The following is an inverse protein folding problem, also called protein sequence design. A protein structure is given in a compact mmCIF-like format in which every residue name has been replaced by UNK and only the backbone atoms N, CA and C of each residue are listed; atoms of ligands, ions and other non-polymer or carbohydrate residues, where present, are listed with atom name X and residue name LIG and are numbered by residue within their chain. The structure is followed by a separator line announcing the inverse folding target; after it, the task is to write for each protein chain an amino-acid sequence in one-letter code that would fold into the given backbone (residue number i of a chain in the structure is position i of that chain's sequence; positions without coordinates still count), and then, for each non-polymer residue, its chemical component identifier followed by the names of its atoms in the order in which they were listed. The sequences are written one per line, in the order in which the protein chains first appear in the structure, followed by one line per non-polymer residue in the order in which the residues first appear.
data_IF_458256484482
#
_entry.id   IF_458256484482
#
_cell.length_a   1.000
_cell.length_b   1.000
_cell.length_c   1.000
_cell.angle_alpha   90.00
_cell.angle_beta   90.00
_cell.angle_gamma   90.00
#
_symmetry.space_group_name_H-M   'P 1'
#
loop_
_entity.id
_entity.type
_entity.pdbx_description
1 polymer ?
#
# COMPACT_ATOMS: atom_id res chain seq x y z
N UNK A 1 11.34 -26.22 9.92
CA UNK A 1 9.93 -25.00 10.59
C UNK A 1 9.50 -24.48 9.30
N UNK A 2 8.49 -24.41 8.46
CA UNK A 2 7.54 -23.58 7.46
C UNK A 2 6.95 -22.00 8.23
N UNK A 3 7.45 -21.25 8.60
CA UNK A 3 7.34 -20.13 8.99
C UNK A 3 6.40 -19.34 8.00
N UNK A 4 5.03 -19.81 8.14
CA UNK A 4 4.27 -18.52 7.42
C UNK A 4 4.32 -17.30 7.51
N UNK A 5 4.40 -16.88 6.65
CA UNK A 5 4.58 -14.86 6.69
C UNK A 5 4.10 -14.45 5.71
N UNK A 6 2.98 -13.22 6.40
CA UNK A 6 2.38 -12.22 5.62
C UNK A 6 3.54 -11.00 5.24
N UNK A 7 3.59 -10.25 4.34
CA UNK A 7 4.27 -9.32 3.98
C UNK A 7 3.32 -8.23 3.33
N UNK A 8 3.47 -7.09 3.52
CA UNK A 8 2.35 -5.76 3.00
C UNK A 8 3.95 -5.09 2.04
N UNK A 9 3.53 -4.47 1.03
CA UNK A 9 4.37 -3.46 0.65
C UNK A 9 3.79 -2.26 -0.09
N UNK A 10 4.11 -1.19 0.63
CA UNK A 10 3.43 0.38 0.71
C UNK A 10 4.13 1.44 0.01
N UNK A 11 4.12 2.60 -0.44
CA UNK A 11 4.56 3.37 -1.01
C UNK A 11 4.15 5.02 -1.44
N UNK A 12 4.95 6.08 -1.64
CA UNK A 12 4.80 7.11 -2.12
C UNK A 12 5.26 7.38 -4.06
N UNK A 13 4.14 7.84 -4.32
CA UNK A 13 4.50 7.99 -6.19
C UNK A 13 3.85 9.23 -6.27
N UNK A 14 4.65 9.62 -7.23
CA UNK A 14 4.33 10.98 -7.90
C UNK A 14 3.12 11.18 -8.41
N UNK A 15 2.10 12.22 -8.25
CA UNK A 15 1.13 12.37 -9.32
C UNK A 15 1.38 11.94 -10.82
N UNK A 16 0.75 10.83 -11.42
CA UNK A 16 1.29 10.24 -12.97
C UNK A 16 -0.30 9.86 -13.04
N UNK A 17 -1.65 9.94 -12.71
CA UNK A 17 -2.83 9.52 -13.28
C UNK A 17 -2.72 7.97 -13.41
N UNK A 18 -2.02 7.15 -12.50
CA UNK A 18 -2.33 5.77 -12.68
C UNK A 18 -2.94 5.26 -10.92
N UNK A 19 -3.29 4.38 -10.73
CA UNK A 19 -3.82 4.17 -9.31
C UNK A 19 -2.22 2.72 -9.32
N UNK A 20 -2.09 3.37 -7.77
CA UNK A 20 -1.43 2.51 -7.12
C UNK A 20 -1.72 2.03 -5.77
N UNK A 21 -1.40 0.65 -5.36
CA UNK A 21 -2.01 -0.04 -4.72
C UNK A 21 -0.98 -0.67 -4.19
N UNK A 22 -1.52 -0.77 -2.61
CA UNK A 22 -0.70 -1.77 -1.96
C UNK A 22 -0.86 -3.46 -2.20
N UNK A 23 0.58 -3.80 -2.34
CA UNK A 23 1.11 -4.93 -2.52
C UNK A 23 0.85 -6.04 -1.29
N UNK A 24 0.59 -6.94 -1.82
CA UNK A 24 0.79 -8.16 -0.45
C UNK A 24 1.68 -9.75 -0.63
N UNK A 25 2.25 -10.05 0.16
CA UNK A 25 3.54 -10.90 -0.16
C UNK A 25 3.34 -11.90 0.47
N UNK A 26 2.75 -13.31 0.10
CA UNK A 26 2.85 -14.36 1.00
C UNK A 26 4.22 -15.16 0.77
N UNK A 27 4.57 -15.20 1.88
CA UNK A 27 5.92 -16.18 2.53
C UNK A 27 5.51 -17.59 3.01
N UNK A 28 5.23 -18.64 2.04
CA UNK A 28 5.51 -20.61 2.78
C UNK A 28 3.89 -20.09 2.85
N UNK A 29 2.76 -19.58 3.23
CA UNK A 29 1.39 -19.10 3.67
C UNK A 29 0.59 -20.01 2.50
N UNK A 30 0.56 -21.37 2.04
CA UNK A 30 -0.03 -21.36 0.82
C UNK A 30 -1.51 -21.87 1.26
N UNK A 31 -2.28 -21.42 0.76
CA UNK A 31 -4.35 -21.67 0.91
C UNK A 31 -4.20 -20.60 1.73
N UNK A 32 -3.70 -19.66 2.03
CA UNK A 32 -3.96 -18.62 3.19
C UNK A 32 -4.77 -17.89 2.03
N UNK A 33 -5.90 -16.90 2.68
CA UNK A 33 -6.61 -15.55 2.08
C UNK A 33 -6.42 -14.94 2.47
N UNK A 34 -5.51 -13.36 1.63
CA UNK A 34 -5.28 -11.70 1.52
C UNK A 34 -6.47 -11.22 1.90
N UNK A 35 -6.19 -10.70 3.04
CA UNK A 35 -7.53 -9.32 3.12
C UNK A 35 -6.14 -7.82 3.41
N UNK A 36 -7.02 -6.63 3.28
CA UNK A 36 -6.47 -5.51 2.86
C UNK A 36 -7.50 -4.93 3.57
N UNK A 37 -7.35 -3.53 4.29
CA UNK A 37 -7.99 -2.75 5.21
C UNK A 37 -7.31 -1.43 5.09
N UNK A 38 -7.86 -0.41 4.12
CA UNK A 38 -7.60 0.96 4.29
C UNK A 38 -8.29 1.82 5.39
N UNK A 39 -7.26 2.19 6.18
CA UNK A 39 -7.27 2.68 7.57
C UNK A 39 -8.37 2.26 8.43
N UNK A 40 -9.44 2.76 8.82
CA UNK A 40 -10.40 2.66 9.72
C UNK A 40 -11.69 1.67 8.63
N UNK A 41 -11.20 1.35 7.31
CA UNK A 41 -12.36 0.71 6.63
C UNK A 41 -12.42 -1.00 7.16
N UNK A 42 -13.47 -1.69 6.15
CA UNK A 42 -13.44 -2.78 6.10
C UNK A 42 -12.48 -3.60 5.17
N UNK A 43 -12.54 -5.14 6.23
CA UNK A 43 -11.70 -6.25 5.28
C UNK A 43 -11.80 -6.48 4.03
N UNK A 44 -11.13 -6.66 3.02
CA UNK A 44 -11.48 -6.64 1.79
C UNK A 44 -10.36 -7.70 0.98
N UNK A 45 -10.62 -8.22 -0.18
CA UNK A 45 -9.92 -9.23 -0.57
C UNK A 45 -9.20 -8.36 -1.97
N UNK A 46 -9.64 -7.37 -2.37
CA UNK A 46 -9.43 -6.10 -3.06
C UNK A 46 -8.56 -5.35 -2.58
N UNK A 47 -7.07 -5.17 -3.34
CA UNK A 47 -5.79 -4.19 -2.77
C UNK A 47 -6.86 -2.75 -2.61
N UNK A 48 -6.58 -1.72 -1.77
CA UNK A 48 -6.84 -0.71 -1.80
C UNK A 48 -5.76 0.17 -2.50
N UNK A 49 -5.68 1.05 -3.32
CA UNK A 49 -5.25 2.19 -4.24
C UNK A 49 -5.72 3.62 -3.75
N UNK A 50 -4.71 4.27 -4.68
CA UNK A 50 -4.60 5.71 -4.23
C UNK A 50 -4.41 6.30 -5.72
N UNK A 51 -5.05 7.56 -6.12
CA UNK A 51 -4.98 7.67 -7.20
C UNK A 51 -4.62 9.08 -7.64
N UNK A 52 -5.28 9.80 -6.45
CA UNK A 52 -4.66 10.85 -6.24
C UNK A 52 -4.52 11.70 -5.06
N UNK A 53 -3.43 12.88 -5.44
CA UNK A 53 -2.75 13.38 -3.63
C UNK A 53 -4.05 14.03 -2.97
N UNK A 54 -5.15 13.94 -3.24
CA UNK A 54 -6.82 14.18 -2.55
C UNK A 54 -6.69 13.70 -1.74
N UNK A 55 -6.26 12.27 -1.99
CA UNK A 55 -6.72 10.96 -1.14
C UNK A 55 -5.79 10.91 -0.05
N UNK A 56 -5.30 11.78 -0.03
CA UNK A 56 -4.10 11.76 1.30
C UNK A 56 -3.68 10.53 1.47
N UNK A 57 -2.59 10.44 3.18
CA UNK A 57 -1.92 9.63 2.94
C UNK A 57 -3.26 8.20 3.51
N UNK A 58 -3.31 6.95 2.60
CA UNK A 58 -3.77 6.00 3.17
C UNK A 58 -3.27 5.03 4.13
N UNK A 59 -3.33 4.59 5.05
CA UNK A 59 -2.49 3.40 5.77
C UNK A 59 -3.06 1.98 5.21
N UNK A 60 -2.81 1.32 5.38
CA UNK A 60 -3.24 -0.28 4.55
C UNK A 60 -2.81 -0.96 5.83
N UNK A 61 -3.38 -2.34 6.27
CA UNK A 61 -3.27 -3.16 6.85
C UNK A 61 -3.46 -4.36 6.35
N UNK A 62 -2.54 -5.45 6.34
CA UNK A 62 -2.77 -6.30 5.46
C UNK A 62 -2.84 -7.70 6.61
N UNK A 63 -3.95 -8.71 5.99
CA UNK A 63 -4.00 -10.00 6.92
C UNK A 63 -4.08 -10.42 5.98
N UNK A 64 -3.69 -12.12 6.41
CA UNK A 64 -4.04 -13.47 5.94
C UNK A 64 -4.65 -14.48 6.75
N UNK A 65 -5.81 -15.23 6.44
CA UNK A 65 -6.42 -15.96 7.18
C UNK A 65 -6.32 -17.36 6.58
N UNK A 66 -6.62 -18.27 7.69
CA UNK A 66 -6.77 -19.76 6.79
C UNK A 66 -7.51 -20.65 7.73
N UNK A 67 -8.55 -21.18 7.42
CA UNK A 67 -9.47 -21.97 8.18
C UNK A 67 -8.52 -23.32 8.92
N UNK A 68 -8.54 -23.26 10.08
CA UNK A 68 -8.12 -24.40 10.83
C UNK A 68 -6.34 -23.88 11.25
N UNK A 69 -6.26 -23.04 10.70
CA UNK A 69 -4.60 -22.67 11.21
C UNK A 69 -4.49 -20.88 11.52
N UNK A 70 -3.48 -20.07 12.41
CA UNK A 70 -3.23 -19.19 13.19
C UNK A 70 -3.07 -17.91 11.88
N UNK A 71 -3.80 -17.37 12.51
CA UNK A 71 -3.84 -15.97 11.22
C UNK A 71 -2.50 -15.38 11.11
N UNK A 72 -2.26 -14.78 9.88
CA UNK A 72 -0.94 -13.88 9.98
C UNK A 72 -0.92 -12.39 9.77
N UNK A 73 -0.65 -11.56 9.66
CA UNK A 73 -0.38 -10.26 9.87
C UNK A 73 0.73 -9.37 9.40
N UNK A 74 0.17 -8.38 8.39
CA UNK A 74 2.21 -7.90 7.68
C UNK A 74 1.93 -6.60 9.01
N UNK A 75 3.30 -5.86 8.65
CA UNK A 75 3.16 -4.25 9.60
C UNK A 75 2.25 -3.64 8.43
N UNK A 76 1.70 -2.78 9.22
CA UNK A 76 1.09 -2.03 8.49
C UNK A 76 1.64 -0.91 7.16
N UNK A 77 1.09 -0.59 6.28
CA UNK A 77 2.21 0.06 5.17
C UNK A 77 1.10 1.28 5.02
N UNK A 78 1.71 2.28 4.27
CA UNK A 78 1.41 3.37 3.79
C UNK A 78 1.43 3.99 2.33
N UNK A 79 0.54 4.01 1.76
CA UNK A 79 0.55 4.33 -0.12
C UNK A 79 -0.66 5.76 0.81
N UNK A 80 0.64 6.59 -0.67
CA UNK A 80 0.38 8.03 -0.85
C UNK A 80 0.64 8.58 -2.27
N UNK A 81 -0.49 9.19 -2.84
CA UNK A 81 0.16 9.84 -4.12
C UNK A 81 0.83 11.85 -3.80
N UNK A 82 2.27 12.11 -4.24
CA UNK A 82 2.42 13.28 -3.81
C UNK A 82 2.11 13.68 -4.79
N UNK A 83 2.40 15.41 -4.69
CA UNK A 83 2.51 16.40 -6.17
C UNK A 83 3.55 16.44 -6.68
N UNK A 84 3.64 16.36 -8.27
CA UNK A 84 4.79 16.75 -8.70
C UNK A 84 5.54 17.94 -7.73
N UNK A 85 7.06 17.72 -7.48
CA UNK A 85 7.26 19.30 -7.12
C UNK A 85 7.76 19.82 -8.27
N UNK A 86 6.67 20.94 -8.34
CA UNK A 86 7.37 22.29 -8.97
C UNK A 86 8.58 22.72 -9.06
N UNK A 87 9.57 22.48 -10.15
CA UNK A 87 10.78 23.30 -10.26
C UNK A 87 10.46 24.60 -10.51
N UNK A 88 10.42 25.83 -10.05
CA UNK A 88 10.59 26.89 -10.74
C UNK A 88 12.04 27.60 -11.02
N UNK A 89 12.97 26.75 -12.02
CA UNK A 89 13.74 27.24 -12.28
C UNK A 89 14.31 28.76 -13.02
N UNK A 90 14.50 29.94 -11.77
CA UNK A 90 14.64 30.67 -12.21
C UNK A 90 15.94 30.92 -12.90
N UNK A 91 15.56 31.37 -14.48
CA UNK A 91 17.07 31.11 -14.94
C UNK A 91 16.94 33.07 -15.04
N UNK A 92 17.44 33.49 -13.48
CA UNK A 92 17.97 34.81 -13.45
C UNK A 92 19.09 35.66 -14.39
N UNK A 93 18.78 35.99 -15.83
CA UNK A 93 19.24 36.70 -16.92
C UNK A 93 19.38 37.70 -16.27
N UNK A 94 20.03 38.19 -15.30
CA UNK A 94 20.92 39.87 -15.20
C UNK A 94 21.15 40.23 -16.06
N UNK A 95 20.72 41.62 -16.50
CA UNK A 95 21.58 42.36 -17.57
C UNK A 95 22.39 43.34 -16.96
#
# INVERSE_FOLDING_TARGET
MKDAKVTADGGSWVYDGAAHAAEASLKNADGYTVYYKAGDGEWTTTAPSVTNVAEGIVTVSVKATKTGYTDLTAEDVTIQITKKPATITVNNAEK
#
